data_IF_801563546153
#
_entry.id   IF_801563546153
#
_cell.length_a   1.000
_cell.length_b   1.000
_cell.length_c   1.000
_cell.angle_alpha   90.00
_cell.angle_beta   90.00
_cell.angle_gamma   90.00
#
_symmetry.space_group_name_H-M   'P 1'
#
loop_
_entity.id
_entity.type
_entity.pdbx_description
1 polymer ?
#
# COMPACT_ATOMS: atom_id res chain seq x y z
N UNK A 1 8.82 3.65 6.60
CA UNK A 1 9.95 2.79 5.79
C UNK A 1 9.48 2.56 4.45
N UNK A 2 9.73 3.15 3.40
CA UNK A 2 9.07 2.60 2.00
C UNK A 2 9.79 2.91 1.45
N UNK A 3 10.37 2.06 0.62
CA UNK A 3 11.91 2.27 -0.71
C UNK A 3 10.72 2.57 -2.02
N UNK A 4 10.98 3.36 -2.11
CA UNK A 4 10.76 3.08 -4.19
C UNK A 4 11.68 3.38 -4.72
N UNK A 5 12.28 2.71 -5.66
CA UNK A 5 13.51 2.64 -6.46
C UNK A 5 13.11 3.96 -8.07
N UNK A 6 13.97 4.66 -8.13
CA UNK A 6 13.80 5.56 -9.38
C UNK A 6 14.52 5.04 -10.07
N UNK A 7 14.43 4.36 -11.59
CA UNK A 7 15.58 4.51 -12.16
C UNK A 7 15.13 5.29 -13.15
N UNK A 8 16.12 6.65 -13.30
CA UNK A 8 16.36 7.86 -14.38
C UNK A 8 17.69 7.42 -15.00
N UNK A 9 17.67 7.67 -16.28
CA UNK A 9 18.77 7.88 -16.99
C UNK A 9 18.61 9.48 -17.85
N UNK A 10 19.80 9.76 -17.57
CA UNK A 10 20.38 11.09 -18.31
C UNK A 10 21.14 10.87 -19.73
N UNK A 11 20.46 11.02 -20.92
CA UNK A 11 21.02 10.48 -21.92
C UNK A 11 21.03 12.04 -22.47
N UNK A 12 22.88 12.37 -23.08
CA UNK A 12 23.26 13.42 -23.37
C UNK A 12 23.63 13.32 -24.89
N UNK A 13 23.33 13.59 -26.18
CA UNK A 13 23.73 12.82 -27.59
C UNK A 13 25.31 13.38 -27.52
N UNK A 14 26.38 12.62 -28.04
CA UNK A 14 28.14 12.83 -28.32
C UNK A 14 28.85 12.26 -26.96
N UNK A 15 28.39 12.03 -25.95
CA UNK A 15 29.49 11.58 -24.94
C UNK A 15 29.44 10.31 -24.67
N UNK A 16 30.29 9.58 -24.00
CA UNK A 16 30.26 8.03 -23.95
C UNK A 16 29.64 7.99 -22.26
N UNK A 17 28.49 7.01 -22.08
CA UNK A 17 27.88 6.56 -21.28
C UNK A 17 28.43 6.29 -20.08
N UNK A 18 28.52 7.23 -18.79
CA UNK A 18 29.09 7.24 -17.22
C UNK A 18 28.43 6.08 -16.63
N UNK A 19 29.16 5.75 -15.35
CA UNK A 19 29.27 4.32 -14.55
C UNK A 19 27.86 4.57 -14.03
N UNK A 20 26.98 3.46 -14.06
CA UNK A 20 25.58 3.90 -13.36
C UNK A 20 26.06 4.01 -11.84
N UNK A 21 25.82 5.48 -11.20
CA UNK A 21 25.93 5.86 -10.03
C UNK A 21 24.38 5.46 -8.96
N UNK A 22 24.76 4.61 -7.91
CA UNK A 22 23.04 4.19 -7.28
C UNK A 22 23.47 4.49 -6.32
N UNK A 23 22.13 5.87 -6.54
CA UNK A 23 21.79 6.71 -5.05
C UNK A 23 20.51 6.44 -4.49
N UNK A 24 20.57 5.67 -3.26
CA UNK A 24 19.02 5.63 -2.44
C UNK A 24 18.95 7.23 -1.92
N UNK A 25 17.61 7.91 -2.75
CA UNK A 25 17.32 8.55 -2.37
C UNK A 25 16.08 8.89 -1.37
N UNK A 26 16.45 9.29 -0.16
CA UNK A 26 15.46 9.49 0.95
C UNK A 26 14.90 10.62 1.21
N UNK A 27 13.24 10.10 1.08
CA UNK A 27 12.69 11.45 0.83
C UNK A 27 12.23 11.07 2.30
N UNK A 28 12.69 12.69 3.51
CA UNK A 28 12.26 12.79 4.43
C UNK A 28 11.83 14.05 4.22
N UNK A 29 10.55 14.15 4.50
CA UNK A 29 9.55 15.59 3.63
C UNK A 29 10.34 16.34 4.56
N UNK A 30 10.39 18.00 4.08
CA UNK A 30 10.60 19.33 3.97
C UNK A 30 11.07 19.94 3.18
N UNK A 31 11.09 20.61 2.17
CA UNK A 31 11.46 22.19 1.85
C UNK A 31 9.97 22.82 1.39
N UNK A 32 9.79 24.09 2.15
CA UNK A 32 9.05 24.86 1.76
C UNK A 32 9.05 25.35 0.09
N UNK A 33 7.94 25.82 -0.24
CA UNK A 33 8.18 26.26 -1.82
C UNK A 33 6.60 26.10 -2.13
N UNK A 34 6.02 27.54 -2.27
CA UNK A 34 4.90 27.73 -2.35
C UNK A 34 4.16 27.28 -3.14
N UNK A 35 3.62 26.22 -3.57
CA UNK A 35 2.89 26.06 -5.33
C UNK A 35 2.55 24.21 -5.19
N UNK A 36 3.23 23.64 -4.76
CA UNK A 36 3.14 22.23 -4.54
C UNK A 36 1.74 21.76 -3.55
N UNK A 37 0.91 20.75 -4.52
CA UNK A 37 -0.24 20.28 -3.93
C UNK A 37 0.08 19.22 -3.31
N UNK A 38 0.24 19.65 -1.49
CA UNK A 38 0.58 18.67 -0.45
C UNK A 38 -0.34 17.51 -0.44
N UNK A 39 0.11 16.07 -0.77
CA UNK A 39 -0.24 15.31 -0.96
C UNK A 39 -0.21 14.35 0.26
N UNK A 40 -1.24 13.97 0.91
CA UNK A 40 -1.60 12.50 2.23
C UNK A 40 -0.50 11.49 1.99
N UNK A 41 0.11 10.90 2.61
CA UNK A 41 1.22 10.21 2.92
C UNK A 41 0.35 8.89 2.60
N UNK A 42 0.82 7.77 1.70
CA UNK A 42 0.13 6.21 1.62
C UNK A 42 -0.12 5.56 3.13
N UNK A 43 -1.31 4.85 3.25
CA UNK A 43 -1.72 4.31 4.65
C UNK A 43 -0.60 2.97 4.68
N UNK A 44 0.24 2.79 5.79
CA UNK A 44 1.13 1.30 5.96
C UNK A 44 0.54 0.30 6.73
N UNK A 45 0.21 -0.49 5.97
CA UNK A 45 0.02 -1.93 6.98
C UNK A 45 1.15 -2.79 7.59
N UNK A 46 0.62 -2.67 9.11
CA UNK A 46 1.70 -3.24 10.06
C UNK A 46 2.05 -4.96 9.62
N UNK A 47 0.88 -5.37 8.44
CA UNK A 47 1.83 -7.34 8.52
C UNK A 47 1.37 -7.07 6.90
N UNK A 48 2.72 -6.93 6.14
CA UNK A 48 2.61 -7.00 4.86
C UNK A 48 1.67 -8.53 4.13
N UNK A 49 1.10 -8.08 2.60
CA UNK A 49 0.41 -9.33 2.29
C UNK A 49 1.44 -10.68 2.04
N UNK A 50 0.65 -11.34 1.82
CA UNK A 50 1.30 -13.08 2.21
C UNK A 50 0.37 -14.16 2.38
N UNK A 51 1.00 -14.95 2.51
CA UNK A 51 0.23 -16.41 3.07
C UNK A 51 0.59 -16.88 4.56
N UNK A 52 -0.95 -17.24 5.56
CA UNK A 52 -0.56 -17.11 6.72
C UNK A 52 -1.74 -18.73 6.83
N UNK A 53 -0.73 -18.96 7.62
CA UNK A 53 -1.56 -20.87 8.69
C UNK A 53 -2.94 -20.26 9.59
N UNK A 54 -2.75 -18.61 10.06
CA UNK A 54 -3.75 -18.29 10.73
C UNK A 54 -4.29 -16.91 11.29
N UNK A 55 -5.49 -16.80 11.46
CA UNK A 55 -5.75 -15.32 11.10
C UNK A 55 -4.69 -14.42 11.43
N UNK A 56 -4.91 -12.81 10.67
CA UNK A 56 -4.28 -12.00 11.13
C UNK A 56 -5.08 -11.01 11.31
N UNK A 57 -4.61 -9.84 12.38
CA UNK A 57 -4.92 -8.73 12.37
C UNK A 57 -4.27 -7.33 12.31
N UNK A 58 -4.66 -6.92 10.78
CA UNK A 58 -4.00 -5.79 10.20
C UNK A 58 -4.06 -4.78 10.87
N UNK A 59 -3.11 -3.84 11.20
CA UNK A 59 -3.37 -2.57 11.57
C UNK A 59 -2.68 -1.72 10.39
N UNK A 60 -3.60 -0.28 10.09
CA UNK A 60 -3.30 0.56 9.36
C UNK A 60 -2.88 2.02 10.00
N UNK A 61 -1.56 2.62 9.52
CA UNK A 61 -0.78 3.62 10.17
C UNK A 61 -0.80 4.89 8.83
N UNK A 62 -0.86 6.00 9.27
CA UNK A 62 -0.93 7.14 8.22
C UNK A 62 0.56 8.10 8.76
N UNK A 63 1.78 8.75 7.98
CA UNK A 63 2.36 9.38 8.82
C UNK A 63 2.16 10.26 8.84
N UNK A 64 0.58 10.88 7.51
CA UNK A 64 0.14 12.54 8.10
C UNK A 64 -0.55 12.69 8.96
N UNK A 65 -0.30 13.19 10.23
CA UNK A 65 -1.19 13.81 11.06
C UNK A 65 -2.12 14.28 10.60
N UNK A 66 -3.63 13.89 11.31
CA UNK A 66 -5.36 14.42 10.80
C UNK A 66 -5.54 13.86 9.45
N UNK A 67 -5.09 12.63 9.25
CA UNK A 67 -5.68 11.93 8.23
C UNK A 67 -6.77 10.83 8.15
N UNK A 68 -7.29 11.01 7.55
CA UNK A 68 -8.69 10.10 8.14
C UNK A 68 -8.21 8.46 6.75
N UNK A 69 -7.85 7.34 7.06
CA UNK A 69 -7.66 5.72 6.51
C UNK A 69 -9.01 5.63 6.09
N UNK A 70 -9.09 5.48 4.80
CA UNK A 70 -10.36 4.38 4.14
C UNK A 70 -9.94 3.48 3.67
N UNK A 71 -10.69 2.06 3.85
CA UNK A 71 -10.26 0.77 3.68
C UNK A 71 -11.80 -0.27 2.86
N UNK A 72 -11.30 -1.06 1.59
CA UNK A 72 -11.79 -1.97 2.02
C UNK A 72 -11.61 -3.76 2.00
N UNK A 73 -11.66 -4.47 2.04
CA UNK A 73 -11.87 -5.90 2.13
C UNK A 73 -11.84 -6.43 1.36
N UNK A 74 -12.50 -6.52 0.13
CA UNK A 74 -12.89 -6.80 -1.07
C UNK A 74 -12.28 -6.88 -2.72
N UNK A 75 -11.17 -5.92 -1.87
CA UNK A 75 -10.20 -5.68 -3.10
C UNK A 75 -10.87 -4.19 -3.98
N UNK A 76 -12.13 -4.30 -3.68
CA UNK A 76 -12.31 -2.75 -4.62
C UNK A 76 -12.04 -1.65 -4.06
N UNK A 77 -12.10 -0.50 -5.08
CA UNK A 77 -11.32 0.50 -4.76
C UNK A 77 -11.87 1.80 -3.83
N UNK A 78 -10.99 1.49 -2.48
CA UNK A 78 -11.54 2.64 -1.22
C UNK A 78 -11.53 3.81 -1.72
N UNK A 79 -12.93 4.53 -1.55
CA UNK A 79 -13.28 6.41 -1.82
C UNK A 79 -13.39 6.74 -0.53
N UNK A 80 -13.67 8.06 -0.27
CA UNK A 80 -14.01 8.60 0.95
C UNK A 80 -15.47 8.21 1.51
N UNK A 81 -16.14 7.62 0.39
CA UNK A 81 -17.28 6.60 1.76
C UNK A 81 -17.16 5.49 1.96
N UNK A 82 -15.76 5.09 1.64
CA UNK A 82 -15.67 3.69 2.00
C UNK A 82 -15.24 3.29 3.75
N UNK A 83 -15.01 2.10 4.55
CA UNK A 83 -15.53 2.29 5.74
C UNK A 83 -13.93 2.34 6.53
N UNK A 84 -14.30 3.93 7.29
CA UNK A 84 -13.04 4.36 8.03
C UNK A 84 -12.78 3.14 8.85
N UNK A 85 -11.16 3.32 8.64
CA UNK A 85 -10.19 2.61 9.50
C UNK A 85 -10.37 3.28 11.23
N UNK A 86 -11.07 2.53 11.59
CA UNK A 86 -10.53 3.15 13.47
C UNK A 86 -10.32 1.72 14.51
N UNK A 87 -10.49 1.00 13.73
CA UNK A 87 -10.14 -0.62 14.69
C UNK A 87 -9.09 -1.58 13.29
N UNK A 88 -8.54 -2.66 14.56
CA UNK A 88 -7.15 -3.28 13.74
C UNK A 88 -8.54 -4.18 12.62
N UNK A 89 -8.28 -4.68 11.58
CA UNK A 89 -8.64 -5.43 10.28
C UNK A 89 -8.17 -6.75 10.79
N UNK A 90 -9.25 -7.74 10.91
CA UNK A 90 -9.33 -9.21 11.05
C UNK A 90 -9.62 -10.01 9.72
N UNK A 91 -8.23 -10.14 9.83
CA UNK A 91 -8.64 -11.20 8.15
C UNK A 91 -8.31 -12.90 9.10
N UNK A 92 -9.48 -13.29 8.45
CA UNK A 92 -10.04 -14.51 8.99
C UNK A 92 -10.03 -15.14 7.58
N UNK A 93 -9.77 -15.04 6.63
CA UNK A 93 -9.88 -15.69 5.15
C UNK A 93 -9.16 -14.97 4.28
N UNK A 94 -8.88 -15.63 3.28
CA UNK A 94 -8.02 -15.06 1.56
C UNK A 94 -9.01 -14.28 1.58
N UNK A 95 -8.58 -12.66 1.84
CA UNK A 95 -8.84 -11.31 1.01
C UNK A 95 -8.18 -10.40 0.80
N UNK A 96 -8.26 -9.19 -0.22
CA UNK A 96 -7.38 -8.15 -0.61
C UNK A 96 -7.89 -7.00 0.18
N UNK A 97 -7.26 -6.52 0.82
CA UNK A 97 -7.08 -4.98 1.66
C UNK A 97 -6.51 -3.88 0.90
N UNK A 98 -7.62 -3.21 0.25
CA UNK A 98 -6.88 -1.90 0.06
C UNK A 98 -7.41 -0.53 0.75
N UNK A 99 -6.54 0.60 0.91
CA UNK A 99 -6.46 1.87 1.71
C UNK A 99 -5.82 3.11 1.41
N UNK A 100 -6.91 3.66 1.41
CA UNK A 100 -6.48 5.23 1.11
C UNK A 100 -6.50 6.01 2.38
N UNK A 101 -5.12 7.11 2.46
CA UNK A 101 -5.81 8.07 3.42
C UNK A 101 -5.46 9.26 2.67
N UNK A 102 -7.39 10.26 3.16
CA UNK A 102 -7.21 11.34 2.80
C UNK A 102 -7.80 12.44 4.26
N UNK A 103 -7.14 13.61 3.57
CA UNK A 103 -7.22 15.16 4.40
C UNK A 103 -7.63 15.87 3.63
N UNK A 104 -8.51 17.05 4.49
CA UNK A 104 -9.35 17.87 4.02
C UNK A 104 -8.28 19.01 3.79
N UNK A 105 -7.94 19.75 2.63
CA UNK A 105 -7.32 20.65 2.32
C UNK A 105 -5.87 20.50 1.31
N UNK A 106 -5.72 18.27 1.41
CA UNK A 106 -4.64 17.74 0.56
C UNK A 106 -5.25 16.93 -0.02
N UNK A 107 -4.42 16.46 -1.10
CA UNK A 107 -4.47 15.45 -2.45
C UNK A 107 -4.16 14.36 -1.76
N UNK A 108 -5.02 13.70 -2.12
CA UNK A 108 -5.37 11.60 -1.26
C UNK A 108 -4.20 11.09 -1.72
N UNK A 109 -4.28 10.60 -0.56
CA UNK A 109 -2.79 9.50 -0.77
C UNK A 109 -2.88 8.47 -2.31
N UNK A 110 -1.59 7.49 -2.20
CA UNK A 110 -2.29 6.71 -3.25
C UNK A 110 -2.64 5.66 -2.56
N UNK A 111 -3.21 4.27 -3.30
CA UNK A 111 -3.87 3.17 -2.68
C UNK A 111 -2.72 2.46 -2.45
N UNK A 112 -3.15 2.52 -1.25
CA UNK A 112 -1.75 0.82 -0.45
C UNK A 112 -2.81 -0.14 -0.63
N UNK A 113 -2.05 -1.31 -1.40
CA UNK A 113 -2.79 -2.56 -1.59
C UNK A 113 -2.30 -3.79 -1.15
N UNK A 114 -3.09 -4.75 -0.11
CA UNK A 114 -2.35 -6.15 0.33
C UNK A 114 -3.23 -7.10 0.19
N UNK A 115 -2.71 -8.27 -0.05
CA UNK A 115 -3.28 -9.40 -0.44
C UNK A 115 -3.23 -10.49 0.10
N UNK A 116 -3.91 -10.93 1.42
CA UNK A 116 -4.05 -12.21 2.20
C UNK A 116 -4.17 -13.21 1.75
N UNK A 117 -3.86 -14.40 2.02
CA UNK A 117 -4.02 -15.54 1.74
C UNK A 117 -3.87 -16.42 3.36
N UNK A 118 -5.36 -16.93 3.46
CA UNK A 118 -5.26 -17.54 5.03
C UNK A 118 -5.17 -19.45 4.19
N UNK A 119 -4.30 -20.24 5.25
CA UNK A 119 -4.43 -21.37 4.29
C UNK A 119 -4.92 -22.58 5.59
N UNK A 120 -4.77 -21.95 6.98
CA UNK A 120 -5.54 -22.74 7.57
C UNK A 120 -6.76 -22.57 8.46
N UNK A 121 -7.18 -21.74 7.73
CA UNK A 121 -9.40 -21.34 8.24
C UNK A 121 -9.85 -22.06 6.83
N UNK A 122 -10.44 -23.71 7.24
CA UNK A 122 -11.43 -24.06 6.51
C UNK A 122 -12.02 -23.52 5.66
N UNK A 123 -10.76 -23.95 4.63
CA UNK A 123 -11.36 -23.88 3.01
C UNK A 123 -10.68 -25.47 2.80
N UNK A 124 -11.25 -26.37 3.00
CA UNK A 124 -10.74 -27.71 2.48
C UNK A 124 -10.51 -27.42 1.50
N UNK A 125 -9.43 -28.49 0.22
CA UNK A 125 -9.54 -28.99 -0.75
C UNK A 125 -10.23 -29.11 -1.39
N UNK A 126 -11.17 -27.88 -2.80
CA UNK A 126 -11.93 -28.64 -3.80
C UNK A 126 -11.33 -29.56 -4.74
N UNK A 127 -10.68 -30.94 -4.31
CA UNK A 127 -10.25 -31.89 -5.15
C UNK A 127 -10.89 -32.15 -6.23
N UNK A 128 -10.81 -32.90 -6.90
CA UNK A 128 -10.97 -32.42 -8.60
C UNK A 128 -12.20 -33.47 -8.85
N UNK A 129 -13.02 -32.43 -9.92
CA UNK A 129 -14.27 -33.33 -10.28
C UNK A 129 -13.73 -34.46 -10.69
N UNK A 130 -14.32 -35.69 -10.90
CA UNK A 130 -13.59 -36.42 -11.43
C UNK A 130 -14.54 -36.68 -12.76
N UNK A 131 -12.94 -37.22 -13.48
CA UNK A 131 -14.19 -38.12 -15.22
C UNK A 131 -14.16 -39.34 -14.64
N UNK A 132 -15.27 -39.66 -14.76
CA UNK A 132 -15.51 -41.69 -15.08
C UNK A 132 -15.46 -41.40 -16.87
#
# INVERSE_FOLDING_TARGET
MLSTTIKAIAIKTGMNDSAVATATYVINGSEGGSGGSEKVSAPVFSIQGGTYSSKQKVKLSCATSGATIRYTTDGSTPTANSKKYDKEINVDKSMTIKAIAIKSGMADSEIATQTYVITGGAGGPGGPGGKK
#
